data_IF_469027621686
#
_entry.id   IF_469027621686
#
_cell.length_a   1.000
_cell.length_b   1.000
_cell.length_c   1.000
_cell.angle_alpha   90.00
_cell.angle_beta   90.00
_cell.angle_gamma   90.00
#
_symmetry.space_group_name_H-M   'P 1'
#
loop_
_entity.id
_entity.type
_entity.pdbx_description
1 polymer ?
#
# COMPACT_ATOMS: atom_id res chain seq x y z
N UNK A 1 -4.50 -3.27 12.40
CA UNK A 1 -3.93 -2.38 11.90
C UNK A 1 -3.66 -1.32 10.97
N UNK A 2 -3.78 -0.57 10.45
CA UNK A 2 -3.49 0.33 9.50
C UNK A 2 -2.78 1.59 9.94
N UNK A 3 -1.44 2.09 9.36
CA UNK A 3 -0.83 3.45 10.51
C UNK A 3 -0.40 4.06 9.03
N UNK A 4 -0.68 5.00 8.93
CA UNK A 4 -0.09 6.00 7.71
C UNK A 4 1.04 7.34 7.95
N UNK A 5 2.51 7.47 7.68
CA UNK A 5 2.53 8.42 7.59
C UNK A 5 3.11 9.14 6.96
N UNK A 6 3.36 10.11 6.70
CA UNK A 6 4.20 11.07 5.35
C UNK A 6 5.25 12.32 5.79
N UNK A 7 6.26 11.49 4.95
CA UNK A 7 7.33 12.29 4.84
C UNK A 7 7.28 13.26 4.38
N UNK A 8 7.24 15.02 4.20
CA UNK A 8 7.12 15.92 3.25
C UNK A 8 8.59 15.90 2.94
N UNK A 9 9.64 15.96 3.05
CA UNK A 9 10.74 16.52 2.59
C UNK A 9 11.60 14.98 1.63
N UNK A 10 10.95 14.23 2.05
CA UNK A 10 11.04 12.71 0.73
C UNK A 10 10.03 12.53 -0.61
N UNK A 11 9.28 13.07 0.09
CA UNK A 11 7.75 12.97 -0.57
C UNK A 11 7.14 11.62 -0.40
N UNK A 12 7.39 11.24 0.71
CA UNK A 12 7.00 9.79 0.69
C UNK A 12 5.99 9.43 1.83
N UNK A 13 4.74 8.89 1.19
CA UNK A 13 3.65 8.62 1.77
C UNK A 13 3.94 6.73 2.13
N UNK A 14 4.47 6.28 3.74
CA UNK A 14 4.64 5.42 3.75
C UNK A 14 3.42 4.62 4.82
N UNK A 15 2.42 3.44 5.12
CA UNK A 15 1.41 2.79 5.19
C UNK A 15 2.03 1.21 5.49
N UNK A 16 2.07 1.42 7.03
CA UNK A 16 2.25 0.19 7.51
C UNK A 16 0.95 -0.56 7.83
N UNK A 17 1.15 -2.20 7.75
CA UNK A 17 -0.24 -3.10 7.83
C UNK A 17 0.23 -3.82 8.38
N UNK A 18 -0.84 -4.43 9.78
CA UNK A 18 -0.52 -5.42 10.85
C UNK A 18 -1.75 -6.02 11.72
N UNK A 19 -1.07 -7.10 11.79
CA UNK A 19 -2.73 -7.74 12.68
C UNK A 19 -3.92 -7.96 12.48
N UNK A 20 -5.03 -7.84 13.21
CA UNK A 20 -6.37 -7.84 12.59
C UNK A 20 -6.87 -6.52 11.74
N UNK A 21 -7.36 -7.00 11.11
CA UNK A 21 -7.96 -5.13 10.32
C UNK A 21 -9.23 -5.80 10.07
N UNK A 22 -10.27 -4.59 10.99
CA UNK A 22 -11.96 -4.71 10.94
C UNK A 22 -12.41 -4.11 9.94
N UNK A 23 -13.34 -4.12 8.94
CA UNK A 23 -14.35 -3.53 8.46
C UNK A 23 -14.00 -1.92 8.54
N UNK A 24 -14.58 -1.15 10.16
CA UNK A 24 -14.71 0.05 10.81
C UNK A 24 -12.93 0.69 11.00
N UNK A 25 -11.95 -0.63 10.67
CA UNK A 25 -10.61 0.62 11.11
C UNK A 25 -10.36 0.35 9.40
N UNK A 26 -10.47 -0.11 8.29
CA UNK A 26 -10.47 -0.23 7.09
C UNK A 26 -11.14 1.13 6.63
N UNK A 27 -12.13 1.36 7.15
CA UNK A 27 -12.94 2.48 6.54
C UNK A 27 -12.59 3.37 7.43
N UNK A 28 -12.29 3.78 8.48
CA UNK A 28 -11.73 4.79 9.08
C UNK A 28 -10.49 5.38 8.46
N UNK A 29 -9.48 4.47 8.19
CA UNK A 29 -8.65 4.79 7.58
C UNK A 29 -8.65 5.88 5.97
N UNK A 30 -9.25 4.52 5.30
CA UNK A 30 -9.29 5.63 4.34
C UNK A 30 -10.04 6.66 3.69
N UNK A 31 -11.10 7.07 5.01
CA UNK A 31 -11.44 8.71 5.17
C UNK A 31 -10.44 9.65 5.48
N UNK A 32 -9.54 8.72 6.75
CA UNK A 32 -8.10 9.68 6.84
C UNK A 32 -7.53 9.76 5.93
N UNK A 33 -7.01 8.91 4.98
CA UNK A 33 -6.00 8.94 4.17
C UNK A 33 -6.56 9.90 2.74
N UNK A 34 -7.77 10.24 2.51
CA UNK A 34 -8.54 10.72 1.45
C UNK A 34 -8.71 12.37 1.76
N UNK A 35 -8.72 12.39 3.45
CA UNK A 35 -8.93 13.85 4.19
C UNK A 35 -7.52 14.71 4.56
N UNK A 36 -6.46 14.14 4.33
CA UNK A 36 -4.30 14.17 4.26
C UNK A 36 -4.02 14.39 3.03
N UNK A 37 -4.71 13.41 2.33
CA UNK A 37 -4.48 13.53 1.03
C UNK A 37 -4.80 14.93 -0.05
N UNK A 38 -6.12 14.89 0.30
CA UNK A 38 -7.13 16.12 -0.09
C UNK A 38 -6.34 17.64 -1.11
N UNK A 39 -4.86 17.99 -0.36
CA UNK A 39 -4.58 19.17 -0.85
C UNK A 39 -3.20 18.88 -1.67
N UNK A 40 -2.94 17.63 -1.31
CA UNK A 40 -1.26 16.98 -2.10
C UNK A 40 -1.21 16.25 -3.24
N UNK A 41 -0.45 16.60 -4.44
CA UNK A 41 -0.74 16.15 -5.34
C UNK A 41 0.09 14.98 -4.78
N UNK A 42 -0.29 13.40 -5.02
CA UNK A 42 -0.09 12.30 -4.76
C UNK A 42 0.99 11.78 -6.44
N UNK A 43 1.11 12.57 -7.65
CA UNK A 43 2.22 12.22 -8.40
C UNK A 43 3.20 13.20 -7.80
N UNK A 44 3.55 13.85 -6.94
CA UNK A 44 4.63 14.23 -6.39
C UNK A 44 5.15 13.24 -5.06
N UNK A 45 4.36 12.37 -5.00
CA UNK A 45 4.78 11.41 -3.74
C UNK A 45 4.96 9.62 -4.19
N UNK A 46 6.13 8.89 -3.64
CA UNK A 46 5.94 7.75 -3.45
C UNK A 46 5.02 7.33 -2.71
N UNK A 47 4.44 6.07 -3.03
CA UNK A 47 3.43 5.49 -1.88
C UNK A 47 4.49 3.75 -1.56
N UNK A 48 4.91 4.04 -0.22
CA UNK A 48 5.52 2.71 0.42
C UNK A 48 4.34 1.88 0.83
N UNK A 49 4.32 0.79 0.70
CA UNK A 49 2.82 -0.50 1.83
C UNK A 49 4.27 -1.19 2.24
N UNK A 50 4.12 -1.33 3.30
CA UNK A 50 4.70 -2.52 4.11
C UNK A 50 4.06 -3.46 5.13
N UNK A 51 3.49 -4.22 4.98
CA UNK A 51 2.66 -5.27 5.42
C UNK A 51 3.67 -6.00 6.04
N UNK A 52 2.81 -6.42 7.25
CA UNK A 52 3.25 -7.88 8.24
C UNK A 52 2.55 -8.47 8.41
N UNK A 53 2.48 -9.89 8.75
CA UNK A 53 1.40 -10.57 9.11
C UNK A 53 0.00 -10.11 9.65
N UNK A 54 -0.88 -9.95 8.74
CA UNK A 54 -2.17 -9.15 8.79
C UNK A 54 -3.32 -10.60 8.59
N UNK A 55 -4.76 -10.08 9.48
CA UNK A 55 -5.64 -10.89 8.80
C UNK A 55 -6.91 -9.65 8.92
N UNK A 56 -8.01 -9.89 7.98
CA UNK A 56 -8.81 -9.32 8.32
C UNK A 56 -10.31 -9.27 8.06
N UNK A 57 -11.23 -8.57 8.24
CA UNK A 57 -12.91 -9.45 8.81
C UNK A 57 -13.18 -9.55 7.60
N UNK A 58 -13.38 -8.85 6.36
CA UNK A 58 -13.52 -8.69 4.80
C UNK A 58 -12.50 -8.42 4.07
N UNK A 59 -12.16 -9.20 2.92
CA UNK A 59 -11.05 -9.40 1.75
C UNK A 59 -11.08 -7.67 1.03
N UNK A 60 -12.67 -7.89 1.09
CA UNK A 60 -13.37 -6.62 -0.25
C UNK A 60 -12.93 -5.52 0.56
N UNK A 61 -12.73 -4.80 1.61
CA UNK A 61 -12.59 -3.75 2.03
C UNK A 61 -10.96 -3.37 2.03
N UNK A 62 -10.27 -4.57 2.31
CA UNK A 62 -8.71 -3.97 1.68
C UNK A 62 -8.64 -4.40 0.31
N UNK A 63 -9.21 -4.63 -0.42
CA UNK A 63 -9.60 -4.74 -2.08
C UNK A 63 -9.81 -3.08 -2.41
N UNK A 64 -10.54 -2.95 -1.80
CA UNK A 64 -11.22 -1.50 -1.56
C UNK A 64 -10.28 -0.34 -1.44
N UNK A 65 -9.19 -0.18 -0.56
CA UNK A 65 -8.13 0.69 0.18
C UNK A 65 -7.18 0.58 -0.96
N UNK A 66 -7.11 -0.64 -1.11
CA UNK A 66 -5.73 -1.10 -2.51
C UNK A 66 -6.29 -0.30 -3.92
N UNK A 67 -7.01 -0.24 -4.02
CA UNK A 67 -7.83 0.04 -5.41
C UNK A 67 -7.90 1.62 -5.41
N UNK A 68 -7.84 2.30 -4.38
CA UNK A 68 -7.92 3.78 -4.33
C UNK A 68 -6.61 4.01 -3.90
N UNK A 69 -5.58 3.81 -3.69
CA UNK A 69 -4.13 3.56 -3.84
C UNK A 69 -3.87 4.20 -5.22
N UNK A 70 -4.18 2.98 -6.27
CA UNK A 70 -3.31 1.92 -7.14
C UNK A 70 -4.56 3.48 -8.54
N UNK A 71 -5.27 3.96 -8.07
CA UNK A 71 -6.59 5.18 -8.76
C UNK A 71 -5.92 6.56 -8.50
N UNK A 72 -4.82 6.30 -7.21
CA UNK A 72 -4.48 8.28 -6.92
C UNK A 72 -3.35 8.33 -7.58
N UNK A 73 -3.05 7.83 -8.57
CA UNK A 73 -2.05 8.35 -9.46
C UNK A 73 -0.28 8.48 -8.71
N UNK A 74 -0.03 7.70 -7.92
CA UNK A 74 1.55 8.21 -7.08
C UNK A 74 2.17 7.90 -8.44
N UNK A 75 3.55 8.57 -8.26
CA UNK A 75 4.88 8.96 -9.03
C UNK A 75 5.61 7.28 -8.92
N UNK A 76 5.33 6.90 -7.75
CA UNK A 76 5.62 4.97 -8.16
C UNK A 76 5.18 4.45 -6.93
N UNK A 77 4.85 3.38 -6.78
CA UNK A 77 4.10 2.45 -5.70
C UNK A 77 5.19 1.54 -5.44
N UNK A 78 5.44 1.14 -3.98
CA UNK A 78 6.90 0.22 -3.69
C UNK A 78 5.83 -0.50 -2.67
N UNK A 79 5.81 -2.07 -2.47
CA UNK A 79 5.53 -2.82 -1.82
C UNK A 79 6.93 -3.54 -1.20
N UNK A 80 6.95 -3.35 0.32
CA UNK A 80 8.45 -4.04 1.01
C UNK A 80 7.93 -5.58 1.04
N UNK A 81 8.73 -6.35 0.80
CA UNK A 81 8.17 -8.21 1.07
C UNK A 81 9.51 -8.38 1.60
N UNK A 82 9.37 -8.28 2.74
CA UNK A 82 11.47 -8.50 3.70
C UNK A 82 11.49 -10.17 3.11
N UNK A 83 10.78 -11.15 3.41
CA UNK A 83 10.77 -12.69 3.21
C UNK A 83 10.46 -13.29 2.17
N UNK A 84 9.83 -12.44 1.09
CA UNK A 84 9.38 -12.68 -0.25
C UNK A 84 7.90 -13.50 0.08
N UNK A 85 7.33 -13.31 1.50
CA UNK A 85 6.28 -13.72 1.70
C UNK A 85 4.93 -13.47 0.88
N UNK A 86 4.72 -12.62 0.67
CA UNK A 86 3.43 -12.28 -0.13
C UNK A 86 4.02 -12.36 -1.65
N UNK A 87 4.95 -12.28 -2.18
CA UNK A 87 5.46 -12.64 -3.69
C UNK A 87 5.36 -13.91 -3.71
N UNK A 88 5.56 -14.34 -2.62
CA UNK A 88 5.24 -16.33 -3.06
C UNK A 88 3.83 -17.08 -2.77
N UNK A 89 3.19 -15.93 -2.00
CA UNK A 89 1.95 -16.08 -2.14
C UNK A 89 0.86 -15.47 -2.80
N UNK A 90 1.36 -14.93 -3.95
CA UNK A 90 0.66 -14.53 -4.77
C UNK A 90 -0.05 -15.12 -5.76
N UNK A 91 -1.30 -15.68 -5.91
CA UNK A 91 -2.20 -15.95 -6.60
C UNK A 91 -2.38 -15.04 -7.95
N UNK A 92 -1.59 -14.70 -8.73
CA UNK A 92 -2.08 -14.03 -9.83
C UNK A 92 -1.68 -14.82 -11.33
N UNK A 93 -2.68 -14.69 -12.14
CA UNK A 93 -2.08 -14.88 -13.26
C UNK A 93 -0.48 -14.73 -14.09
N UNK A 94 -0.07 -15.10 -15.23
CA UNK A 94 1.07 -14.59 -15.60
C UNK A 94 0.70 -13.15 -16.59
N UNK A 95 -0.35 -12.57 -17.05
CA UNK A 95 -0.92 -11.31 -17.40
C UNK A 95 -1.17 -10.38 -16.21
N UNK A 96 -1.77 -11.12 -15.11
CA UNK A 96 -1.73 -10.41 -13.65
C UNK A 96 -0.59 -9.95 -13.21
N UNK A 97 -0.17 -10.63 -12.88
CA UNK A 97 1.42 -10.51 -12.04
C UNK A 97 2.51 -9.65 -12.97
N UNK A 98 2.47 -9.54 -14.16
CA UNK A 98 3.56 -8.20 -15.09
C UNK A 98 2.63 -7.18 -14.97
N UNK A 99 1.41 -7.18 -15.37
CA UNK A 99 0.64 -6.03 -14.86
C UNK A 99 0.65 -5.34 -13.83
N UNK A 100 0.66 -6.15 -12.57
CA UNK A 100 0.84 -6.07 -11.57
C UNK A 100 2.57 -5.10 -11.29
N UNK A 101 3.25 -5.62 -11.50
CA UNK A 101 5.14 -5.31 -11.48
C UNK A 101 5.00 -4.74 -12.27
N UNK A 102 4.31 -4.14 -13.36
CA UNK A 102 4.80 -2.60 -13.94
C UNK A 102 4.12 -1.33 -13.22
N UNK A 103 3.28 -1.66 -12.33
CA UNK A 103 2.54 -0.54 -11.25
C UNK A 103 3.02 -0.74 -10.15
N UNK A 104 3.77 -1.55 -9.65
CA UNK A 104 4.25 -1.78 -7.89
C UNK A 104 5.30 -2.43 -8.35
N UNK A 105 6.38 -1.32 -7.67
CA UNK A 105 8.30 -2.16 -7.18
C UNK A 105 8.36 -2.61 -6.07
N UNK A 106 8.43 -4.50 -5.80
CA UNK A 106 8.49 -5.27 -4.57
C UNK A 106 10.11 -4.62 -4.55
N UNK A 107 10.35 -4.99 -2.99
CA UNK A 107 11.55 -4.41 -2.35
C UNK A 107 11.54 -4.89 -1.23
N UNK A 108 12.67 -5.59 -0.95
CA UNK A 108 13.03 -6.77 0.21
C UNK A 108 13.13 -5.54 1.61
N UNK A 109 13.36 -4.00 1.26
CA UNK A 109 13.22 -3.08 2.57
C UNK A 109 13.05 -2.02 2.43
N UNK A 110 13.02 -1.10 3.45
CA UNK A 110 12.17 0.15 3.16
C UNK A 110 13.68 0.68 2.69
N UNK A 111 14.48 0.70 3.15
CA UNK A 111 15.92 0.77 3.00
C UNK A 111 16.76 1.13 1.11
N UNK A 112 15.93 0.16 0.68
CA UNK A 112 16.12 -0.01 -0.92
C UNK A 112 15.36 1.67 -1.69
N UNK A 113 14.70 2.17 -0.99
CA UNK A 113 13.66 2.86 -1.16
C UNK A 113 14.61 4.42 -1.64
N UNK A 114 15.13 4.44 -2.26
CA UNK A 114 15.75 6.29 -2.60
C UNK A 114 14.11 6.78 -2.90
#
# INVERSE_FOLDING_TARGET
>A
MINMNINEEEKKVCIDVSGFISKREANNFLNTYKQTMKNKKSSSYKLVVSPSFFECEDEDDIRTVCMAFLKTGYKKIYLVDEANYIMSNLSLKPIEKKLFLKSVKVVNTKGAIK
#
